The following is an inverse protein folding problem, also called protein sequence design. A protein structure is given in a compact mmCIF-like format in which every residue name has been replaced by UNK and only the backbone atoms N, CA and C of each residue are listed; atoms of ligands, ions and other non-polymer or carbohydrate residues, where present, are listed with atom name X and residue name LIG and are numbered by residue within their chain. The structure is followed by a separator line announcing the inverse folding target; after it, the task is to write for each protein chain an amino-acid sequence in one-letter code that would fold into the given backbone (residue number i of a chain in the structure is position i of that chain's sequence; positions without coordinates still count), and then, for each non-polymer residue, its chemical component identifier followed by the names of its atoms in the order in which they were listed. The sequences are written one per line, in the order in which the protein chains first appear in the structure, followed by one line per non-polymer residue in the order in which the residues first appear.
data_IF_297423428810
#
_entry.id   IF_297423428810
#
_cell.length_a   1.000
_cell.length_b   1.000
_cell.length_c   1.000
_cell.angle_alpha   90.00
_cell.angle_beta   90.00
_cell.angle_gamma   90.00
#
_symmetry.space_group_name_H-M   'P 1'
#
loop_
_entity.id
_entity.type
_entity.pdbx_description
1 polymer ?
#
# COMPACT_ATOMS: atom_id res chain seq x y z
N UNK A 1 23.64 10.15 7.56
CA UNK A 1 22.70 10.04 6.08
C UNK A 1 21.49 10.14 6.68
N UNK A 2 21.05 11.08 5.60
CA UNK A 2 19.89 11.93 5.00
C UNK A 2 19.27 10.75 4.16
N UNK A 3 18.30 10.40 4.34
CA UNK A 3 16.83 9.85 3.76
C UNK A 3 16.27 10.40 2.89
N UNK A 4 16.37 10.92 1.99
CA UNK A 4 15.37 11.84 0.97
C UNK A 4 14.44 11.70 1.12
N UNK A 5 13.20 12.66 1.14
CA UNK A 5 11.53 12.80 0.49
C UNK A 5 11.25 11.91 -0.50
N UNK A 6 12.15 11.25 -1.32
CA UNK A 6 11.94 10.50 -2.58
C UNK A 6 12.24 9.17 -2.31
N UNK A 7 12.35 8.36 -1.16
CA UNK A 7 12.21 7.53 -0.46
C UNK A 7 11.29 7.14 -0.06
N UNK A 8 10.81 8.39 1.12
CA UNK A 8 9.37 7.66 1.59
C UNK A 8 8.36 8.17 0.79
N UNK A 9 8.42 8.47 -0.27
CA UNK A 9 7.68 8.70 -1.50
C UNK A 9 7.37 7.47 -2.20
N UNK A 10 8.79 6.97 -2.64
CA UNK A 10 8.90 5.59 -2.84
C UNK A 10 8.31 3.67 -2.14
N UNK A 11 8.65 4.10 -0.94
CA UNK A 11 8.00 3.04 -0.16
C UNK A 11 6.26 3.36 0.35
N UNK A 12 5.61 4.82 0.21
CA UNK A 12 4.34 4.94 0.11
C UNK A 12 3.59 4.37 -1.04
N UNK A 13 4.56 4.44 -2.25
CA UNK A 13 3.70 4.38 -3.48
C UNK A 13 3.42 2.71 -3.46
N UNK A 14 4.96 2.08 -2.96
CA UNK A 14 4.94 0.55 -3.24
C UNK A 14 3.52 0.02 -2.56
N UNK A 15 3.36 0.48 -0.86
CA UNK A 15 2.59 -0.15 -0.45
C UNK A 15 1.18 0.06 -0.64
N UNK A 16 0.85 1.30 -1.61
CA UNK A 16 -0.30 1.95 -1.83
C UNK A 16 -0.55 1.03 -2.59
N UNK A 17 0.47 0.61 -4.01
CA UNK A 17 0.33 -0.47 -5.14
C UNK A 17 -0.21 -1.73 -4.79
N UNK A 18 0.79 -2.27 -3.41
CA UNK A 18 0.42 -4.16 -2.79
C UNK A 18 -1.09 -3.75 -2.42
N UNK A 19 -1.52 -2.40 -2.18
CA UNK A 19 -3.08 -2.17 -1.13
C UNK A 19 -3.57 -2.44 -2.16
N UNK A 20 -4.35 -2.00 -3.41
CA UNK A 20 -5.04 -1.51 -4.42
C UNK A 20 -5.13 -3.20 -4.78
N UNK A 21 -3.63 -3.64 -5.40
CA UNK A 21 -3.48 -5.28 -5.78
C UNK A 21 -4.28 -6.59 -4.86
N UNK A 22 -4.02 -6.00 -3.53
CA UNK A 22 -4.25 -6.88 -2.66
C UNK A 22 -6.56 -6.93 -2.82
N UNK A 23 -6.74 -5.70 -2.86
CA UNK A 23 -8.09 -5.65 -3.15
C UNK A 23 -8.85 -6.43 -4.30
N UNK A 24 -8.28 -5.78 -5.56
CA UNK A 24 -8.20 -6.90 -6.89
C UNK A 24 -8.31 -8.60 -6.65
N UNK A 25 -7.55 -9.10 -6.00
CA UNK A 25 -6.84 -10.18 -5.66
C UNK A 25 -8.11 -11.31 -4.98
N UNK A 26 -8.08 -10.33 -3.69
CA UNK A 26 -9.10 -11.04 -2.97
C UNK A 26 -10.49 -10.18 -2.81
N UNK A 27 -11.39 -10.69 -3.54
CA UNK A 27 -12.93 -9.76 -4.30
C UNK A 27 -13.83 -10.43 -2.86
N UNK A 28 -13.70 -11.18 -1.89
CA UNK A 28 -14.21 -11.40 -0.53
C UNK A 28 -13.37 -10.40 0.53
N UNK A 29 -12.27 -10.35 0.86
CA UNK A 29 -11.72 -9.38 1.50
C UNK A 29 -11.63 -8.19 1.89
N UNK A 30 -12.61 -7.50 1.60
CA UNK A 30 -12.95 -5.99 1.33
C UNK A 30 -12.63 -5.92 3.14
N UNK A 31 -12.50 -6.54 3.87
CA UNK A 31 -11.99 -6.67 5.69
C UNK A 31 -10.81 -5.80 5.43
N UNK A 32 -9.78 -6.13 5.17
CA UNK A 32 -8.62 -5.97 4.61
C UNK A 32 -8.88 -3.90 4.57
N UNK A 33 -9.57 -3.10 3.52
CA UNK A 33 -9.96 -1.99 3.85
C UNK A 33 -10.67 -1.90 4.90
N UNK A 34 -11.23 -2.34 5.70
CA UNK A 34 -11.85 -1.69 7.09
C UNK A 34 -11.24 -2.33 8.23
N UNK A 35 -10.17 -2.82 8.07
CA UNK A 35 -9.31 -3.30 10.21
C UNK A 35 -8.07 -2.46 9.68
N UNK A 36 -8.13 -1.24 8.67
CA UNK A 36 -7.24 -0.35 8.87
C UNK A 36 -7.90 1.13 8.52
#
# INVERSE_FOLDING_TARGET
MVIGLSHYLTVAAILFTIGIFGIFINRKNVIVILMS
#
